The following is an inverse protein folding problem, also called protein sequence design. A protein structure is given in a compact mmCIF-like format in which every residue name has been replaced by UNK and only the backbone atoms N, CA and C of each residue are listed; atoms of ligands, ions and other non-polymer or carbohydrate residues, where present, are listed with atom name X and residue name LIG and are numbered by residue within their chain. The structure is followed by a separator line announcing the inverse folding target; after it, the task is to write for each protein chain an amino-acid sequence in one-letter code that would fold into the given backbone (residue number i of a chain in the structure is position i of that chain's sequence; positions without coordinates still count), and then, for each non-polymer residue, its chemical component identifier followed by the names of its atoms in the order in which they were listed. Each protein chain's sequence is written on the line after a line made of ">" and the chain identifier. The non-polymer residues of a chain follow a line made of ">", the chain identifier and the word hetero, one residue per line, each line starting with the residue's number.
data_IF_304373194556
#
_entry.id   IF_304373194556
#
_cell.length_a   1.000
_cell.length_b   1.000
_cell.length_c   1.000
_cell.angle_alpha   90.00
_cell.angle_beta   90.00
_cell.angle_gamma   90.00
#
_symmetry.space_group_name_H-M   'P 1'
#
loop_
_entity.id
_entity.type
_entity.pdbx_description
1 polymer ?
#
# COMPACT_ATOMS: atom_id res chain seq x y z
N UNK A 1 -10.27 34.32 -3.07
CA UNK A 1 -9.04 32.97 -2.34
C UNK A 1 -7.74 33.50 -2.45
N UNK A 2 -7.26 33.79 -1.33
CA UNK A 2 -5.71 34.02 -1.48
C UNK A 2 -4.84 33.21 -0.71
N UNK A 3 -4.07 32.62 -1.16
CA UNK A 3 -2.61 31.42 -0.76
C UNK A 3 -1.67 32.10 0.40
N UNK A 4 -1.69 32.44 1.85
CA UNK A 4 -1.03 32.76 2.40
C UNK A 4 0.02 31.79 2.89
N UNK A 5 1.62 31.98 2.33
CA UNK A 5 2.77 31.00 2.53
C UNK A 5 3.34 31.57 4.12
N UNK A 6 2.95 31.14 4.66
CA UNK A 6 3.76 31.53 6.18
C UNK A 6 4.51 29.97 6.50
N UNK A 7 5.40 30.84 7.27
CA UNK A 7 6.56 30.16 8.11
C UNK A 7 6.22 28.76 8.65
N UNK A 8 4.86 28.29 8.74
CA UNK A 8 4.42 27.13 8.77
C UNK A 8 4.33 26.32 7.24
N UNK A 9 3.80 26.90 6.42
CA UNK A 9 3.63 26.48 4.93
C UNK A 9 4.76 25.94 4.44
N UNK A 10 6.20 26.73 4.91
CA UNK A 10 7.70 26.82 4.42
C UNK A 10 8.14 25.61 5.05
N UNK A 11 8.11 25.09 6.13
CA UNK A 11 8.01 24.18 7.40
C UNK A 11 7.35 22.81 6.92
N UNK A 12 6.20 22.90 6.29
CA UNK A 12 5.37 21.58 6.19
C UNK A 12 5.95 21.46 4.13
N UNK A 13 6.02 22.26 3.40
CA UNK A 13 6.91 21.97 2.48
C UNK A 13 8.25 21.37 2.44
N UNK A 14 9.47 22.13 3.20
CA UNK A 14 10.45 21.45 3.45
C UNK A 14 9.91 19.74 4.14
N UNK A 15 9.61 19.20 5.04
CA UNK A 15 8.80 17.76 5.77
C UNK A 15 8.68 17.78 4.51
N UNK A 16 7.45 17.98 3.59
CA UNK A 16 7.12 17.17 2.86
C UNK A 16 7.98 16.57 1.91
N UNK A 17 9.08 17.06 1.39
CA UNK A 17 9.60 17.08 0.21
C UNK A 17 10.57 15.74 0.99
N UNK A 18 11.12 16.14 2.15
CA UNK A 18 12.00 15.18 2.85
C UNK A 18 11.01 13.50 2.63
N UNK A 19 9.54 13.67 3.33
CA UNK A 19 9.37 12.21 3.39
C UNK A 19 8.63 11.95 2.10
N UNK A 20 8.27 12.65 1.11
CA UNK A 20 7.63 12.08 0.08
C UNK A 20 9.41 11.64 -0.95
N UNK A 21 10.12 11.87 -0.43
CA UNK A 21 11.58 11.68 -1.70
C UNK A 21 11.60 10.05 -1.48
N UNK A 22 12.02 9.57 -2.67
CA UNK A 22 12.06 8.09 -3.14
C UNK A 22 10.23 7.74 -3.01
N UNK A 23 9.01 8.37 -3.03
CA UNK A 23 7.96 8.21 -2.82
C UNK A 23 7.26 8.82 -4.26
N UNK A 24 6.34 8.30 -4.73
CA UNK A 24 5.41 9.25 -5.66
C UNK A 24 3.99 9.09 -5.16
N UNK A 25 3.33 9.65 -6.34
CA UNK A 25 1.52 9.77 -6.43
C UNK A 25 1.05 8.67 -6.83
N UNK A 26 0.32 8.58 -6.17
CA UNK A 26 -0.64 6.78 -6.43
C UNK A 26 -2.05 7.70 -6.46
N UNK A 27 -3.05 6.33 -7.42
CA UNK A 27 -4.27 6.78 -7.56
C UNK A 27 -4.77 5.26 -7.34
N UNK A 28 -5.54 4.91 -6.30
CA UNK A 28 -6.24 3.48 -6.61
C UNK A 28 -7.10 3.30 -7.02
N UNK A 29 -7.62 2.38 -7.68
CA UNK A 29 -8.72 1.84 -8.56
C UNK A 29 -10.40 2.04 -8.15
N UNK A 30 -9.83 2.31 -6.27
CA UNK A 30 -10.98 3.02 -5.27
C UNK A 30 -11.36 3.93 -5.51
N UNK A 31 -10.18 5.03 -6.24
CA UNK A 31 -10.25 6.25 -5.92
C UNK A 31 -9.63 7.04 -5.04
N UNK A 32 -8.79 5.95 -4.12
CA UNK A 32 -8.06 6.83 -3.18
C UNK A 32 -6.69 7.35 -3.89
N UNK A 33 -6.57 8.58 -2.66
CA UNK A 33 -4.91 9.18 -3.46
C UNK A 33 -3.88 8.56 -1.88
N UNK A 34 -2.85 9.02 -2.84
CA UNK A 34 -1.76 8.86 -1.95
C UNK A 34 -0.43 8.80 -2.51
N UNK A 35 0.59 8.66 -1.14
CA UNK A 35 2.60 8.82 -1.38
C UNK A 35 2.40 7.01 -1.46
N UNK A 36 3.03 6.28 -2.29
CA UNK A 36 3.68 5.20 -2.70
C UNK A 36 4.98 4.86 -2.38
N UNK A 37 5.89 3.92 -2.30
CA UNK A 37 7.10 3.51 -2.87
C UNK A 37 6.98 3.71 -4.77
N UNK A 38 8.59 4.04 -4.55
CA UNK A 38 8.83 4.79 -5.78
C UNK A 38 8.86 3.56 -7.08
N UNK A 39 8.64 2.36 -6.56
CA UNK A 39 8.98 1.69 -7.17
C UNK A 39 7.56 0.80 -7.83
N UNK A 40 6.67 1.16 -7.31
CA UNK A 40 5.11 0.68 -7.62
C UNK A 40 4.89 1.01 -8.87
N UNK A 41 4.10 -0.22 -9.30
CA UNK A 41 2.79 0.35 -10.42
C UNK A 41 2.02 -0.07 -10.63
N UNK A 42 1.16 -0.31 -12.15
CA UNK A 42 -0.11 -1.04 -12.30
C UNK A 42 -0.03 -2.13 -12.03
N UNK A 43 -0.96 -2.66 -11.22
CA UNK A 43 -1.42 -4.21 -10.73
C UNK A 43 -0.68 -4.33 -9.25
N UNK A 44 -0.22 -3.72 -8.84
CA UNK A 44 0.54 -3.48 -6.93
C UNK A 44 -1.09 -3.28 -6.63
N UNK A 45 -0.82 -3.82 -5.29
CA UNK A 45 -2.50 -3.67 -4.27
C UNK A 45 -2.18 -2.91 -3.47
N UNK A 46 -2.91 -1.87 -2.30
CA UNK A 46 -2.75 -1.68 -1.43
C UNK A 46 -3.34 -2.15 -0.10
N UNK A 47 -2.44 -3.09 0.53
CA UNK A 47 -2.88 -3.65 1.60
C UNK A 47 -3.00 -3.46 2.89
N UNK A 48 -3.43 -3.39 4.03
CA UNK A 48 -3.55 -3.64 5.51
C UNK A 48 -3.09 -4.90 6.44
N UNK A 49 -2.15 -5.05 7.74
CA UNK A 49 -2.00 -5.98 8.13
C UNK A 49 -2.78 -5.92 9.39
N UNK A 50 -2.99 -7.04 9.63
CA UNK A 50 -3.80 -6.91 11.54
C UNK A 50 -2.37 -6.48 12.40
N UNK A 51 -2.47 -5.35 13.11
CA UNK A 51 -1.63 -5.09 13.91
C UNK A 51 -0.31 -4.00 13.31
N UNK A 52 -0.53 -3.73 12.20
CA UNK A 52 -0.62 -2.58 10.94
C UNK A 52 -0.48 -1.31 11.61
N UNK A 53 0.25 -0.48 11.70
CA UNK A 53 0.38 0.93 12.13
C UNK A 53 -0.41 1.79 10.31
N UNK A 54 0.05 1.28 9.24
CA UNK A 54 -0.29 2.20 7.90
C UNK A 54 -0.86 1.15 7.30
N UNK A 55 -1.22 1.76 5.97
CA UNK A 55 -1.16 0.69 4.92
C UNK A 55 0.26 0.42 3.76
N UNK A 56 0.27 -0.31 3.50
CA UNK A 56 1.43 -1.05 2.76
C UNK A 56 0.94 -1.68 1.48
N UNK A 57 2.31 -1.11 0.74
CA UNK A 57 2.11 -1.71 -0.73
C UNK A 57 2.59 -3.20 -1.50
N UNK A 58 1.98 -4.02 -1.69
CA UNK A 58 2.28 -5.79 -2.26
C UNK A 58 2.39 -5.39 -3.65
N UNK A 59 3.61 -6.43 -4.03
CA UNK A 59 3.07 -6.65 -5.88
C UNK A 59 3.15 -8.16 -5.53
N UNK A 60 1.99 -8.51 -6.52
CA UNK A 60 1.39 -10.08 -7.24
C UNK A 60 2.40 -10.74 -7.66
N UNK A 61 2.76 -11.59 -7.37
CA UNK A 61 3.81 -12.86 -8.40
C UNK A 61 3.16 -13.58 -8.23
N UNK A 62 3.14 -13.67 -9.83
CA UNK A 62 2.31 -15.74 -9.95
C UNK A 62 3.26 -16.49 -10.17
N UNK A 63 2.42 -17.66 -9.93
CA UNK A 63 2.80 -18.67 -9.55
C UNK A 63 2.81 -19.49 -11.07
N UNK A 64 4.18 -20.46 -10.84
CA UNK A 64 4.48 -21.37 -12.00
C UNK A 64 2.69 -22.53 -12.07
N UNK A 65 2.33 -22.64 -13.40
CA UNK A 65 1.15 -23.22 -13.43
C UNK A 65 1.79 -25.05 -12.84
N UNK A 66 3.03 -24.59 -12.81
CA UNK A 66 3.40 -26.47 -12.56
C UNK A 66 3.17 -26.55 -10.43
N UNK A 67 3.09 -25.54 -9.78
CA UNK A 67 2.74 -25.90 -8.86
C UNK A 67 1.28 -26.00 -7.80
N UNK A 68 0.33 -26.46 -9.14
CA UNK A 68 -0.81 -27.52 -8.67
C UNK A 68 -0.38 -28.68 -8.17
N UNK A 69 0.54 -28.46 -7.09
CA UNK A 69 0.90 -29.70 -6.51
C UNK A 69 -0.76 -30.38 -5.08
N UNK A 70 -0.59 -31.56 -5.66
CA UNK A 70 -1.96 -32.45 -5.01
C UNK A 70 -1.93 -31.91 -3.58
N UNK A 71 -1.94 -30.87 -2.70
CA UNK A 71 -2.49 -30.87 -1.65
C UNK A 71 -3.99 -30.31 -1.20
N UNK A 72 -4.58 -31.21 -0.92
CA UNK A 72 -6.32 -31.54 0.01
C UNK A 72 -6.11 -30.13 0.12
N UNK A 73 -6.27 -29.10 0.37
CA UNK A 73 -6.32 -27.61 0.99
C UNK A 73 -6.32 -27.02 -0.11
N UNK A 74 -7.78 -26.32 -0.33
CA UNK A 74 -8.21 -25.27 -1.03
C UNK A 74 -7.66 -24.17 -1.11
N UNK A 75 -6.68 -23.80 -0.28
CA UNK A 75 -5.90 -22.64 -0.49
C UNK A 75 -5.09 -22.06 -1.39
N UNK A 76 -5.75 -21.82 -2.47
CA UNK A 76 -4.60 -20.66 -3.20
C UNK A 76 -3.67 -19.69 -2.28
N UNK A 77 -2.31 -20.34 -2.10
CA UNK A 77 -1.52 -19.11 -1.98
C UNK A 77 -1.04 -18.33 -2.71
N UNK A 78 -1.57 -17.31 -2.37
CA UNK A 78 -1.21 -15.73 -2.71
C UNK A 78 -0.14 -15.47 -2.56
N UNK A 79 0.78 -15.10 -3.06
CA UNK A 79 2.29 -14.93 -3.00
C UNK A 79 2.72 -13.34 -3.37
N UNK A 80 3.20 -12.77 -2.42
CA UNK A 80 2.99 -11.12 -2.92
C UNK A 80 4.37 -10.64 -2.80
N UNK A 81 5.67 -9.86 -3.17
CA UNK A 81 6.66 -9.22 -3.12
C UNK A 81 6.20 -7.86 -2.11
N UNK A 82 6.56 -7.65 -0.80
CA UNK A 82 6.69 -6.11 -0.15
C UNK A 82 7.52 -5.42 -0.66
N UNK A 83 7.35 -4.62 -1.10
CA UNK A 83 7.37 -3.00 -1.80
C UNK A 83 7.70 -2.09 -0.27
N UNK A 84 6.55 -2.30 0.98
CA UNK A 84 6.82 -1.11 1.81
C UNK A 84 5.37 -0.15 2.19
N UNK A 85 5.77 0.74 2.79
CA UNK A 85 4.84 1.36 3.74
C UNK A 85 4.17 2.27 2.76
N UNK A 86 3.05 2.75 2.83
CA UNK A 86 2.45 3.87 1.72
C UNK A 86 1.19 4.86 2.43
N UNK A 87 1.36 5.86 2.34
CA UNK A 87 0.46 7.30 3.07
C UNK A 87 -0.41 6.99 2.27
N UNK A 88 -1.90 6.84 2.23
CA UNK A 88 -3.10 6.84 1.65
C UNK A 88 -4.22 7.81 2.32
N UNK A 89 -4.75 8.43 2.09
CA UNK A 89 -5.63 9.74 2.41
C UNK A 89 -7.32 9.32 2.68
N UNK A 90 -7.65 8.88 3.80
CA UNK A 90 -8.62 8.54 4.31
C UNK A 90 -8.84 7.14 5.30
N UNK A 91 -7.31 6.45 5.15
CA UNK A 91 -7.58 5.34 5.22
C UNK A 91 -6.07 5.16 6.32
N UNK A 92 -5.33 6.04 6.75
CA UNK A 92 -4.07 6.09 7.75
C UNK A 92 -4.51 5.33 9.09
N UNK A 93 -5.85 5.43 9.38
CA UNK A 93 -5.69 4.77 10.74
C UNK A 93 -6.94 4.33 11.02
N UNK A 94 -6.79 2.90 10.10
CA UNK A 94 -7.74 2.28 10.14
C UNK A 94 -9.12 2.09 9.60
N UNK A 95 -9.76 3.32 8.91
CA UNK A 95 -10.99 3.67 8.47
C UNK A 95 -11.16 2.43 7.26
N UNK A 96 -10.65 2.06 6.60
CA UNK A 96 -11.06 0.52 5.93
C UNK A 96 -10.48 -0.94 6.62
N UNK A 97 -10.31 -0.96 7.19
CA UNK A 97 -10.09 -2.10 7.97
C UNK A 97 -11.61 -2.66 8.51
N UNK A 98 -11.12 -4.28 7.85
CA UNK A 98 -12.67 -5.18 8.23
C UNK A 98 -11.71 -6.66 8.57
N UNK A 99 -12.40 -6.96 9.94
CA UNK A 99 -11.44 -8.22 10.42
C UNK A 99 -12.81 -9.50 9.48
N UNK A 100 -13.59 -9.19 8.56
CA UNK A 100 -14.36 -10.38 7.54
C UNK A 100 -13.54 -10.53 6.47
N UNK A 101 -12.59 -9.49 6.11
CA UNK A 101 -12.34 -9.54 5.14
C UNK A 101 -10.57 -10.20 4.56
N UNK A 102 -10.18 -10.72 6.36
CA UNK A 102 -8.87 -10.83 6.12
C UNK A 102 -8.51 -12.32 5.04
N UNK A 103 -7.49 -12.06 4.12
CA UNK A 103 -7.05 -14.01 3.61
C UNK A 103 -5.11 -13.56 4.18
N UNK A 104 -5.39 -15.09 4.20
CA UNK A 104 -4.20 -15.75 4.25
C UNK A 104 -2.82 -15.19 3.11
N UNK A 105 -1.86 -14.81 3.16
CA UNK A 105 -1.07 -14.29 2.06
C UNK A 105 0.45 -14.46 2.67
N UNK A 106 1.01 -15.34 1.78
CA UNK A 106 2.98 -15.27 1.69
C UNK A 106 3.58 -13.90 1.01
N UNK A 107 4.10 -13.25 1.77
CA UNK A 107 5.44 -12.39 1.73
C UNK A 107 6.70 -13.22 1.05
N UNK A 108 7.12 -12.60 -0.01
CA UNK A 108 8.17 -13.60 -0.63
C UNK A 108 9.79 -12.44 -0.97
#
# INVERSE_FOLDING_TARGET
>A
MSVIADDGARWFNSAFKVVSMNRKFAVTDKGYIGWAPSDTRKGDVVALFPGGNVPYVLRPVSQPDSAQSSTSSNTRNHRYEFLGDTYIHGIMHGEAWNETDLEEVILV
#
